data_IF_383163780829
#
_entry.id   IF_383163780829
#
_cell.length_a   1.000
_cell.length_b   1.000
_cell.length_c   1.000
_cell.angle_alpha   90.00
_cell.angle_beta   90.00
_cell.angle_gamma   90.00
#
_symmetry.space_group_name_H-M   'P 1'
#
loop_
_entity.id
_entity.type
_entity.pdbx_description
1 polymer ?
#
# COMPACT_ATOMS: atom_id res chain seq x y z
N UNK A 1 1.15 17.33 18.57
CA UNK A 1 0.10 15.84 18.31
C UNK A 1 -1.22 16.76 17.39
N UNK A 2 -1.08 16.44 16.03
CA UNK A 2 -2.42 16.44 15.44
C UNK A 2 -3.16 15.37 15.49
N UNK A 3 -4.45 15.63 16.07
CA UNK A 3 -5.38 14.88 16.12
C UNK A 3 -6.18 14.24 14.78
N UNK A 4 -6.11 13.64 14.22
CA UNK A 4 -7.05 13.16 12.81
C UNK A 4 -8.33 12.76 12.73
N UNK A 5 -9.81 13.09 12.59
CA UNK A 5 -10.61 12.11 12.60
C UNK A 5 -10.62 11.11 11.56
N UNK A 6 -10.93 9.96 11.59
CA UNK A 6 -11.20 8.83 10.59
C UNK A 6 -11.91 9.78 9.35
N UNK A 7 -12.57 10.56 9.08
CA UNK A 7 -12.59 10.93 7.81
C UNK A 7 -11.56 11.97 7.12
N UNK A 8 -10.94 12.87 8.35
CA UNK A 8 -9.42 14.03 7.69
C UNK A 8 -8.58 12.76 7.02
N UNK A 9 -8.51 11.42 8.09
CA UNK A 9 -7.13 10.81 7.93
C UNK A 9 -7.56 10.08 6.27
N UNK A 10 -8.85 9.36 6.08
CA UNK A 10 -8.90 8.99 5.13
C UNK A 10 -9.10 9.78 3.81
N UNK A 11 -9.33 11.10 3.70
CA UNK A 11 -8.91 12.19 2.85
C UNK A 11 -7.55 12.31 2.12
N UNK A 12 -6.70 12.03 3.60
CA UNK A 12 -5.47 12.76 3.72
C UNK A 12 -4.48 11.55 2.95
N UNK A 13 -4.81 10.59 3.53
CA UNK A 13 -4.58 9.16 2.53
C UNK A 13 -4.72 8.95 1.62
N UNK A 14 -5.76 9.52 0.98
CA UNK A 14 -6.68 9.48 -0.25
C UNK A 14 -6.96 7.54 -0.59
N UNK A 15 -7.57 7.68 0.65
CA UNK A 15 -8.28 6.19 0.87
C UNK A 15 -9.77 6.38 1.40
N UNK A 16 -10.72 5.48 1.04
CA UNK A 16 -12.13 6.09 1.71
C UNK A 16 -11.97 5.49 3.32
N UNK A 17 -13.26 6.10 3.68
CA UNK A 17 -13.55 5.77 5.35
C UNK A 17 -13.59 4.25 5.33
N UNK A 18 -14.22 3.45 4.47
CA UNK A 18 -14.56 2.28 4.35
C UNK A 18 -13.18 1.71 4.37
N UNK A 19 -12.15 1.59 3.45
CA UNK A 19 -10.87 1.24 3.68
C UNK A 19 -10.50 1.30 5.09
N UNK A 20 -10.23 2.70 5.76
CA UNK A 20 -9.83 2.95 6.92
C UNK A 20 -10.02 2.12 8.07
N UNK A 21 -11.88 1.66 7.72
CA UNK A 21 -12.33 1.18 9.21
C UNK A 21 -12.16 -0.59 8.78
N UNK A 22 -12.18 -0.81 7.47
CA UNK A 22 -11.57 -2.45 7.15
C UNK A 22 -10.24 -2.51 8.02
N UNK A 23 -9.57 -1.39 7.36
CA UNK A 23 -7.59 -1.93 8.34
C UNK A 23 -7.51 -1.70 10.12
N UNK A 24 -8.52 -0.74 10.86
CA UNK A 24 -8.96 -1.02 12.05
C UNK A 24 -9.41 -1.96 12.33
N UNK A 25 -10.10 -3.20 11.45
CA UNK A 25 -10.96 -4.01 11.78
C UNK A 25 -9.59 -5.19 12.03
N UNK A 26 -8.63 -5.17 10.27
CA UNK A 26 -7.69 -6.07 10.71
C UNK A 26 -6.25 -6.02 11.58
N UNK A 27 -6.48 -4.81 12.06
CA UNK A 27 -5.38 -4.15 13.27
C UNK A 27 -3.92 -3.84 12.22
N UNK A 28 -4.52 -3.33 11.53
CA UNK A 28 -3.06 -2.69 10.44
C UNK A 28 -3.37 -1.18 11.14
N UNK A 29 -4.50 -0.52 11.81
CA UNK A 29 -4.24 0.81 12.31
C UNK A 29 -4.93 0.64 13.49
N UNK A 30 -4.48 1.34 14.53
CA UNK A 30 -4.98 1.83 15.78
C UNK A 30 -5.22 2.91 15.94
N UNK A 31 -6.37 3.96 16.75
CA UNK A 31 -6.49 4.55 17.35
C UNK A 31 -5.73 5.06 18.62
N UNK A 32 -4.76 6.30 18.28
CA UNK A 32 -4.30 6.99 19.63
C UNK A 32 -5.45 7.12 20.71
N UNK A 33 -6.38 7.41 20.26
CA UNK A 33 -7.74 7.61 21.46
C UNK A 33 -8.45 7.39 21.01
N UNK A 34 -10.16 7.47 22.09
CA UNK A 34 -11.72 7.63 21.66
C UNK A 34 -11.71 8.76 21.87
N UNK A 35 -12.52 9.48 21.27
CA UNK A 35 -13.80 10.35 21.73
C UNK A 35 -14.77 9.44 22.64
N UNK A 36 -15.47 10.58 23.79
CA UNK A 36 -16.60 10.29 24.31
C UNK A 36 -17.45 9.89 23.50
N UNK A 37 -17.77 10.96 22.49
CA UNK A 37 -18.90 10.27 20.87
C UNK A 37 -18.53 8.75 20.43
N UNK A 38 -17.25 8.04 20.86
CA UNK A 38 -17.17 7.02 19.95
C UNK A 38 -16.32 7.06 18.81
N UNK A 39 -15.35 8.17 18.28
CA UNK A 39 -15.14 8.37 17.30
C UNK A 39 -13.34 8.10 17.67
N UNK A 40 -12.81 7.22 17.10
CA UNK A 40 -10.72 7.14 17.32
C UNK A 40 -10.73 8.35 16.57
N UNK A 41 -9.52 8.73 17.12
CA UNK A 41 -7.87 9.63 16.94
C UNK A 41 -7.45 9.10 16.67
N UNK A 42 -6.46 9.92 15.75
CA UNK A 42 -5.69 8.67 14.98
C UNK A 42 -4.43 10.21 14.79
N UNK A 43 -3.01 9.75 15.02
CA UNK A 43 -1.99 10.98 15.12
C UNK A 43 -1.68 11.01 13.80
N UNK A 44 -0.21 12.07 13.56
CA UNK A 44 0.28 12.03 11.97
C UNK A 44 0.73 10.55 11.88
N UNK A 45 1.24 9.56 12.92
CA UNK A 45 2.21 8.62 12.45
C UNK A 45 0.86 7.29 11.83
N UNK A 46 -0.18 7.31 12.69
CA UNK A 46 -1.27 6.67 12.10
C UNK A 46 -1.36 6.88 10.22
N UNK A 47 -1.51 8.45 10.29
CA UNK A 47 -1.46 8.90 8.95
C UNK A 47 -0.29 7.99 7.57
N UNK A 48 0.88 8.05 8.37
CA UNK A 48 1.65 7.40 7.48
C UNK A 48 1.87 6.46 7.50
N UNK A 49 1.84 5.47 8.63
CA UNK A 49 1.23 3.94 8.53
C UNK A 49 -0.24 4.03 7.50
N UNK A 50 -1.23 4.78 7.57
CA UNK A 50 -2.41 3.96 6.01
C UNK A 50 -1.34 4.54 4.65
N UNK A 51 -1.16 5.58 4.51
CA UNK A 51 -0.21 5.81 3.13
C UNK A 51 0.57 5.02 3.47
N UNK A 52 1.82 4.18 4.11
CA UNK A 52 2.31 2.93 3.70
C UNK A 52 1.45 1.43 3.44
N UNK A 53 0.64 1.27 4.02
CA UNK A 53 -0.34 0.00 3.70
C UNK A 53 -1.09 0.32 2.71
N UNK A 54 -1.28 1.41 2.12
CA UNK A 54 -1.70 1.47 0.70
C UNK A 54 -0.92 1.45 -0.48
N UNK A 55 0.35 2.30 -0.38
CA UNK A 55 1.59 2.18 -1.22
C UNK A 55 1.70 0.98 -1.24
N UNK A 56 2.11 -0.20 -0.53
CA UNK A 56 1.73 -1.41 -0.18
C UNK A 56 1.10 -2.31 -0.98
N UNK A 57 0.01 -2.38 -0.87
CA UNK A 57 -0.93 -2.94 -1.51
C UNK A 57 -1.45 -2.54 -3.15
N UNK A 58 -1.24 -1.35 -3.38
CA UNK A 58 -1.09 -1.01 -4.35
C UNK A 58 -0.13 -1.51 -5.85
N UNK A 59 1.16 -1.91 -4.71
CA UNK A 59 2.18 -2.34 -5.23
C UNK A 59 2.20 -3.75 -5.70
N UNK A 60 0.77 -4.81 -4.66
CA UNK A 60 0.29 -5.93 -4.83
C UNK A 60 1.07 -6.90 -3.50
N UNK A 61 1.45 -6.01 -2.25
CA UNK A 61 1.59 -6.49 -1.22
C UNK A 61 0.65 -7.06 -0.49
N UNK A 62 0.01 -8.15 -0.46
CA UNK A 62 -1.21 -8.68 0.54
C UNK A 62 -1.26 -8.16 2.23
N UNK A 63 -2.54 -7.68 2.34
CA UNK A 63 -2.90 -7.13 3.16
C UNK A 63 -2.24 -7.92 4.59
N UNK A 64 -2.21 -9.08 4.74
CA UNK A 64 -1.99 -10.04 6.21
C UNK A 64 -0.30 -9.91 6.16
N UNK A 65 0.14 -9.72 4.80
CA UNK A 65 2.15 -9.57 5.45
C UNK A 65 1.98 -8.34 6.22
N UNK A 66 1.13 -7.05 5.35
CA UNK A 66 1.17 -6.00 5.91
C UNK A 66 1.07 -5.69 7.75
N UNK A 67 0.00 -6.82 8.01
CA UNK A 67 -0.84 -6.59 9.51
C UNK A 67 0.36 -7.48 9.98
N UNK A 68 1.38 -8.29 9.45
CA UNK A 68 2.07 -8.75 10.30
C UNK A 68 3.50 -7.81 10.85
N UNK A 69 3.92 -7.42 9.61
CA UNK A 69 4.61 -6.04 9.71
C UNK A 69 4.05 -5.29 10.95
N UNK A 70 2.91 -4.55 10.95
CA UNK A 70 2.20 -3.22 11.87
C UNK A 70 2.23 -4.02 13.26
N UNK A 71 1.59 -5.52 13.14
CA UNK A 71 1.68 -5.98 14.63
C UNK A 71 3.27 -6.52 15.28
N UNK A 72 3.97 -6.29 14.36
CA UNK A 72 5.80 -6.75 14.72
C UNK A 72 6.47 -4.98 15.46
N UNK A 73 5.95 -4.38 14.69
CA UNK A 73 6.58 -2.63 15.22
C UNK A 73 5.70 -2.52 16.18
N UNK A 74 4.32 -2.50 16.29
CA UNK A 74 3.13 -2.38 17.83
C UNK A 74 4.08 -2.91 18.71
N UNK A 75 4.63 -4.28 18.56
CA UNK A 75 4.53 -5.26 19.84
C UNK A 75 7.02 -4.68 20.67
N UNK A 76 7.01 -3.54 19.52
CA UNK A 76 8.52 -3.19 19.73
C UNK A 76 9.38 -4.40 19.13
N UNK A 77 9.28 -5.48 18.80
CA UNK A 77 9.91 -6.95 18.57
C UNK A 77 10.58 -5.76 17.26
N UNK A 78 11.67 -5.72 17.08
CA UNK A 78 12.89 -5.29 16.11
C UNK A 78 13.43 -6.35 14.88
N UNK A 79 13.29 -7.50 15.78
CA UNK A 79 13.71 -9.19 15.18
C UNK A 79 12.75 -9.18 14.02
N UNK A 80 11.67 -9.55 14.91
CA UNK A 80 10.23 -9.76 13.47
C UNK A 80 10.06 -8.63 12.55
N UNK A 81 10.37 -7.35 13.14
CA UNK A 81 9.92 -6.45 12.15
C UNK A 81 10.62 -6.80 11.50
N UNK A 82 12.60 -6.54 11.57
CA UNK A 82 13.47 -6.89 10.56
C UNK A 82 12.90 -7.67 9.77
N UNK A 83 12.63 -9.50 10.22
CA UNK A 83 12.39 -10.06 9.63
C UNK A 83 11.50 -10.00 8.41
N UNK A 84 10.27 -9.23 8.62
CA UNK A 84 9.37 -9.01 7.58
C UNK A 84 9.31 -7.80 6.60
N UNK A 85 9.98 -7.07 7.44
CA UNK A 85 10.89 -5.94 6.12
C UNK A 85 11.54 -6.86 5.50
N UNK A 86 12.38 -7.43 5.39
CA UNK A 86 13.71 -8.28 4.47
C UNK A 86 12.50 -9.24 3.50
N UNK A 87 11.49 -9.50 3.98
CA UNK A 87 10.52 -10.57 3.29
C UNK A 87 9.57 -9.68 2.47
N UNK A 88 9.38 -8.40 2.81
CA UNK A 88 8.75 -7.42 1.56
C UNK A 88 9.82 -6.40 1.12
N UNK A 89 10.81 -6.67 1.02
CA UNK A 89 11.97 -6.19 0.41
C UNK A 89 12.33 -7.01 -0.78
N UNK A 90 12.50 -7.94 -0.31
CA UNK A 90 12.55 -9.35 -1.39
C UNK A 90 11.18 -9.48 -2.06
N UNK A 91 9.83 -9.81 -1.83
CA UNK A 91 8.92 -9.64 -2.51
C UNK A 91 8.92 -8.29 -3.95
N UNK A 92 9.47 -6.86 -3.06
CA UNK A 92 9.61 -5.70 -4.35
C UNK A 92 10.77 -5.96 -5.03
N UNK A 93 11.69 -6.56 -5.01
CA UNK A 93 12.84 -7.04 -5.99
C UNK A 93 11.93 -8.35 -6.50
N UNK A 94 11.58 -8.87 -6.17
CA UNK A 94 11.36 -10.32 -6.99
C UNK A 94 10.14 -9.47 -8.25
N UNK A 95 9.21 -9.03 -7.84
CA UNK A 95 8.09 -7.76 -8.84
C UNK A 95 8.95 -7.20 -9.42
N UNK A 96 9.78 -6.38 -9.15
CA UNK A 96 11.24 -5.61 -10.46
C UNK A 96 10.88 -6.42 -11.42
N UNK A 97 11.77 -7.31 -10.83
CA UNK A 97 12.50 -8.67 -11.86
C UNK A 97 11.16 -8.78 -12.95
N UNK A 98 9.86 -9.42 -12.38
CA UNK A 98 9.07 -9.30 -13.27
C UNK A 98 8.25 -8.55 -14.01
N UNK A 99 8.64 -7.21 -13.40
CA UNK A 99 8.10 -5.95 -14.61
C UNK A 99 9.12 -5.70 -15.65
N UNK A 100 10.42 -5.33 -14.93
CA UNK A 100 11.83 -5.72 -16.17
C UNK A 100 11.28 -6.62 -17.07
N UNK A 101 11.19 -8.09 -17.22
CA UNK A 101 10.67 -9.15 -17.85
C UNK A 101 9.94 -8.68 -18.85
N UNK A 102 8.58 -8.07 -18.11
CA UNK A 102 7.18 -7.77 -19.01
C UNK A 102 7.90 -6.52 -19.78
N UNK A 103 8.69 -5.88 -19.47
CA UNK A 103 8.86 -4.50 -20.00
C UNK A 103 9.80 -5.05 -21.71
N UNK A 104 10.67 -5.88 -21.54
CA UNK A 104 11.58 -6.22 -22.51
C UNK A 104 10.27 -7.10 -23.58
N UNK A 105 9.95 -7.74 -22.99
CA UNK A 105 8.84 -8.85 -23.66
C UNK A 105 8.12 -7.54 -24.55
N UNK A 106 7.25 -6.64 -23.57
CA UNK A 106 6.72 -5.52 -24.58
C UNK A 106 7.36 -4.89 -25.58
N UNK A 107 8.42 -4.39 -25.97
CA UNK A 107 9.62 -3.63 -26.30
C UNK A 107 9.27 -4.77 -27.59
N UNK A 108 9.80 -5.86 -27.52
CA UNK A 108 9.86 -6.95 -28.39
C UNK A 108 8.56 -7.05 -29.25
N UNK A 109 7.33 -6.69 -28.87
CA UNK A 109 6.30 -6.48 -29.66
C UNK A 109 6.35 -5.82 -30.88
N UNK A 110 5.87 -6.30 -32.10
CA UNK A 110 5.95 -5.23 -33.42
C UNK A 110 5.08 -4.15 -33.18
N UNK A 111 5.26 -2.93 -32.87
CA UNK A 111 4.43 -1.49 -33.00
C UNK A 111 3.85 -1.57 -34.47
N UNK A 112 3.41 -2.50 -35.05
CA UNK A 112 2.73 -2.19 -36.28
C UNK A 112 2.88 -1.02 -36.95
N UNK A 113 3.48 -0.03 -37.91
CA UNK A 113 3.14 0.96 -38.38
C UNK A 113 1.43 0.35 -39.66
N UNK A 114 0.78 0.47 -39.36
CA UNK A 114 -0.43 0.90 -40.23
C UNK A 114 -0.15 1.54 -41.18
N UNK A 115 0.86 1.36 -42.19
CA UNK A 115 1.28 1.47 -43.86
C UNK A 115 0.13 0.99 -44.86
N UNK A 116 -1.61 0.92 -44.31
CA UNK A 116 -2.16 0.97 -45.71
C UNK A 116 -1.71 1.86 -47.05
N UNK A 117 -0.74 1.41 -47.81
CA UNK A 117 -0.41 1.72 -48.72
C UNK A 117 -1.66 1.11 -49.61
N UNK A 118 -2.75 2.41 -49.42
CA UNK A 118 -3.55 2.06 -50.93
C UNK A 118 -3.29 3.27 -51.62
N UNK A 119 -2.35 3.53 -52.14
CA UNK A 119 -2.23 3.96 -53.47
C UNK A 119 -2.43 2.74 -54.66
N UNK A 120 -3.08 3.38 -55.68
CA UNK A 120 -3.66 2.76 -56.67
C UNK A 120 -4.86 2.70 -57.15
N UNK A 121 -5.53 2.67 -58.49
CA UNK A 121 -4.33 4.00 -59.64
C UNK A 121 -5.49 5.03 -59.60
#
# INVERSE_FOLDING_TARGET
>A
MNAYTVSRLALDAGVSVHIVRDYLLRGLLRPVACTPGGYGLFDDAALQRLCFVRAAFEAGIGLDALARLCRALDAADADEAATQLAVLRQFVERRREVLADLEVQLAALPSAPAQHVASLP
#
